data_IF_133880694285
#
_entry.id   IF_133880694285
#
_cell.length_a   1.000
_cell.length_b   1.000
_cell.length_c   1.000
_cell.angle_alpha   90.00
_cell.angle_beta   90.00
_cell.angle_gamma   90.00
#
_symmetry.space_group_name_H-M   'P 1'
#
loop_
_entity.id
_entity.type
_entity.pdbx_description
1 polymer ?
#
# COMPACT_ATOMS: atom_id res chain seq x y z
N UNK A 1 -28.94 16.30 3.15
CA UNK A 1 -28.73 15.96 1.81
C UNK A 1 -28.60 17.40 0.78
N UNK A 2 -26.81 17.13 0.52
CA UNK A 2 -26.40 18.30 0.23
C UNK A 2 -25.90 17.95 -0.98
N UNK A 3 -26.77 18.15 -2.50
CA UNK A 3 -26.57 17.90 -3.64
C UNK A 3 -24.90 19.43 -3.69
N UNK A 4 -23.96 18.54 -4.24
CA UNK A 4 -22.65 18.81 -4.46
C UNK A 4 -22.47 18.82 -5.97
N UNK A 5 -21.91 19.66 -6.86
CA UNK A 5 -20.89 19.23 -8.13
C UNK A 5 -19.19 18.44 -8.26
N UNK A 6 -19.39 17.61 -9.14
CA UNK A 6 -18.17 16.70 -9.02
C UNK A 6 -16.29 17.83 -8.77
N UNK A 7 -17.13 18.94 -9.68
CA UNK A 7 -15.85 20.32 -9.13
C UNK A 7 -15.93 20.54 -8.13
N UNK A 8 -16.94 20.73 -7.62
CA UNK A 8 -16.69 21.35 -6.06
C UNK A 8 -16.47 20.03 -4.85
N UNK A 9 -17.25 19.15 -5.28
CA UNK A 9 -16.41 18.06 -4.15
C UNK A 9 -14.73 17.72 -4.63
N UNK A 10 -14.53 17.77 -5.88
CA UNK A 10 -13.18 17.62 -6.24
C UNK A 10 -12.13 18.75 -5.24
N UNK A 11 -12.47 19.72 -5.46
CA UNK A 11 -12.08 21.09 -5.01
C UNK A 11 -11.69 20.87 -3.64
N UNK A 12 -12.96 20.47 -2.70
CA UNK A 12 -12.81 19.97 -1.28
C UNK A 12 -11.84 18.46 -0.83
N UNK A 13 -11.74 17.76 -1.76
CA UNK A 13 -10.97 16.62 -1.59
C UNK A 13 -9.20 17.31 -1.88
N UNK A 14 -9.30 18.31 -2.79
CA UNK A 14 -7.84 18.94 -2.83
C UNK A 14 -7.50 17.89 -4.13
N UNK A 15 -8.28 17.57 -5.08
CA UNK A 15 -8.16 16.46 -5.95
C UNK A 15 -8.15 17.06 -7.66
N UNK A 16 -7.48 16.54 -8.74
CA UNK A 16 -8.21 17.44 -9.78
C UNK A 16 -9.31 16.56 -10.23
N UNK A 17 -10.16 17.41 -10.38
CA UNK A 17 -11.61 16.47 -11.18
C UNK A 17 -11.47 15.63 -12.16
N UNK A 18 -10.62 15.11 -12.88
CA UNK A 18 -10.48 14.38 -13.86
C UNK A 18 -10.53 12.84 -13.26
N UNK A 19 -9.43 13.21 -12.45
CA UNK A 19 -8.65 12.11 -10.84
C UNK A 19 -9.91 11.41 -10.65
N UNK A 20 -10.95 12.12 -10.17
CA UNK A 20 -12.10 11.94 -9.58
C UNK A 20 -13.46 11.37 -10.17
N UNK A 21 -13.00 11.69 -11.79
CA UNK A 21 -14.00 10.99 -12.61
C UNK A 21 -13.46 9.35 -13.18
N UNK A 22 -12.58 9.51 -12.95
CA UNK A 22 -11.79 8.36 -13.53
C UNK A 22 -11.90 7.13 -11.98
N UNK A 23 -12.14 7.72 -10.71
CA UNK A 23 -12.12 7.16 -9.88
C UNK A 23 -14.19 6.55 -9.28
N UNK A 24 -15.01 7.75 -9.45
CA UNK A 24 -16.00 7.20 -9.76
C UNK A 24 -16.38 6.28 -11.09
N UNK A 25 -15.92 6.38 -12.00
CA UNK A 25 -16.04 5.22 -13.24
C UNK A 25 -16.08 4.48 -12.84
N UNK A 26 -14.68 4.15 -12.24
CA UNK A 26 -13.91 2.46 -11.81
C UNK A 26 -14.96 2.10 -10.50
N UNK A 27 -15.79 2.61 -9.81
CA UNK A 27 -16.78 2.87 -8.58
C UNK A 27 -17.84 2.36 -9.25
N UNK A 28 -18.18 2.34 -10.49
CA UNK A 28 -19.64 2.10 -11.22
C UNK A 28 -20.76 2.91 -11.41
N UNK A 29 -20.04 4.32 -10.85
CA UNK A 29 -21.18 5.57 -11.13
C UNK A 29 -21.05 5.86 -12.93
N UNK A 30 -21.74 6.23 -13.44
CA UNK A 30 -21.79 6.52 -14.84
C UNK A 30 -21.08 8.17 -15.13
N UNK A 31 -20.46 7.66 -16.19
CA UNK A 31 -19.57 8.80 -16.38
C UNK A 31 -20.26 10.52 -16.39
N UNK A 32 -19.45 10.64 -15.05
CA UNK A 32 -20.04 12.20 -14.60
C UNK A 32 -18.93 13.35 -15.36
N UNK A 33 -19.97 14.53 -15.86
CA UNK A 33 -19.07 15.84 -15.99
C UNK A 33 -17.86 16.17 -14.90
N UNK A 34 -17.54 17.85 -14.94
CA UNK A 34 -17.17 18.17 -13.89
C UNK A 34 -18.58 18.92 -13.43
N UNK A 35 -19.42 19.48 -14.27
CA UNK A 35 -20.29 20.28 -13.85
C UNK A 35 -22.01 19.11 -13.44
N UNK A 36 -21.69 17.79 -13.10
CA UNK A 36 -22.90 16.91 -13.09
C UNK A 36 -22.89 17.19 -11.68
N UNK A 37 -23.93 16.64 -11.01
CA UNK A 37 -24.19 16.35 -9.42
C UNK A 37 -23.83 15.40 -8.91
N UNK A 38 -23.54 15.40 -7.61
CA UNK A 38 -22.90 14.10 -6.97
C UNK A 38 -23.92 13.79 -5.98
N UNK A 39 -24.94 12.47 -5.50
CA UNK A 39 -25.28 12.09 -5.06
C UNK A 39 -24.80 11.62 -4.10
N UNK A 40 -25.44 10.89 -2.66
CA UNK A 40 -24.92 10.59 -1.86
C UNK A 40 -24.88 9.07 -2.07
N UNK A 41 -25.57 8.43 -2.07
CA UNK A 41 -25.27 7.16 -2.86
C UNK A 41 -23.78 6.87 -4.01
N UNK A 42 -23.99 7.83 -4.62
CA UNK A 42 -22.89 7.88 -5.55
C UNK A 42 -21.42 7.95 -4.59
N UNK A 43 -21.65 8.74 -3.80
CA UNK A 43 -20.10 8.92 -2.49
C UNK A 43 -20.25 8.01 -2.27
N UNK A 44 -21.03 6.90 -1.47
CA UNK A 44 -20.92 5.58 -0.91
C UNK A 44 -20.06 4.62 -1.53
N UNK A 45 -20.64 4.48 -3.00
CA UNK A 45 -20.35 3.70 -4.09
C UNK A 45 -18.64 3.75 -4.02
N UNK A 46 -18.24 5.16 -4.38
CA UNK A 46 -16.90 5.63 -4.49
C UNK A 46 -15.82 5.48 -3.37
N UNK A 47 -16.46 5.65 -2.15
CA UNK A 47 -16.10 5.27 -0.99
C UNK A 47 -15.57 3.27 -0.49
N UNK A 48 -16.86 2.75 -1.12
CA UNK A 48 -16.66 1.18 -1.20
C UNK A 48 -15.27 0.99 -1.75
N UNK A 49 -15.45 1.64 -3.14
CA UNK A 49 -14.54 0.77 -4.26
C UNK A 49 -13.01 1.42 -3.84
N UNK A 50 -12.44 2.79 -2.93
CA UNK A 50 -11.34 3.36 -2.58
C UNK A 50 -11.11 2.23 -1.51
N UNK A 51 -11.79 1.46 -0.56
CA UNK A 51 -11.79 0.71 0.53
C UNK A 51 -11.46 -0.65 0.11
N UNK A 52 -11.78 -1.67 -0.91
CA UNK A 52 -11.45 -2.25 -1.52
C UNK A 52 -10.32 -2.69 -2.17
N UNK A 53 -9.71 -1.62 -3.05
CA UNK A 53 -9.22 -0.90 -3.77
C UNK A 53 -7.37 -0.82 -2.67
N UNK A 54 -7.48 -0.39 -1.67
CA UNK A 54 -6.88 0.00 -0.46
C UNK A 54 -6.49 -1.09 0.57
N UNK A 55 -7.01 -2.24 0.05
CA UNK A 55 -6.96 -3.51 1.10
C UNK A 55 -7.63 -3.46 2.31
N UNK A 56 -8.66 -2.60 2.91
CA UNK A 56 -9.21 -1.83 4.10
C UNK A 56 -10.58 -3.37 4.44
N UNK A 57 -11.01 -3.63 3.19
CA UNK A 57 -11.75 -4.86 3.05
C UNK A 57 -11.52 -6.09 3.33
N UNK A 58 -10.46 -6.73 2.39
CA UNK A 58 -9.92 -7.84 3.31
C UNK A 58 -8.97 -8.24 4.55
N UNK A 59 -9.52 -8.97 5.07
CA UNK A 59 -8.97 -9.30 6.69
C UNK A 59 -7.56 -8.60 6.86
N UNK A 60 -7.31 -8.39 7.73
CA UNK A 60 -5.70 -7.53 7.25
C UNK A 60 -5.24 -8.32 7.77
N UNK A 61 -4.21 -8.58 6.48
CA UNK A 61 -2.78 -9.46 6.68
C UNK A 61 -2.44 -9.06 7.81
N UNK A 62 -2.48 -10.05 8.58
CA UNK A 62 -1.66 -9.54 10.21
C UNK A 62 -0.28 -9.39 9.92
N UNK A 63 0.25 -9.92 8.41
CA UNK A 63 2.08 -10.42 8.20
C UNK A 63 1.88 -9.69 6.77
N UNK A 64 2.53 -8.93 6.46
CA UNK A 64 3.14 -8.60 5.53
C UNK A 64 5.09 -8.96 5.14
N UNK A 65 5.21 -9.67 4.16
CA UNK A 65 6.70 -10.13 4.33
C UNK A 65 7.37 -9.76 2.81
N UNK A 66 8.05 -8.66 2.70
CA UNK A 66 8.76 -7.97 1.71
C UNK A 66 10.24 -8.98 1.39
N UNK A 67 10.02 -9.41 0.44
CA UNK A 67 11.39 -10.67 -0.08
C UNK A 67 12.56 -9.62 -1.09
N UNK A 68 13.68 -9.02 -0.07
CA UNK A 68 14.78 -8.14 -1.15
C UNK A 68 15.72 -9.00 -1.31
N UNK A 69 15.78 -9.27 -3.24
CA UNK A 69 17.30 -9.65 -3.43
C UNK A 69 18.18 -8.87 -3.66
N UNK A 70 19.41 -9.30 -3.05
CA UNK A 70 20.62 -8.08 -3.40
C UNK A 70 21.80 -9.03 -4.22
N UNK A 71 22.32 -8.48 -4.73
CA UNK A 71 23.62 -9.30 -5.44
C UNK A 71 24.87 -8.56 -5.28
N UNK A 72 25.74 -9.06 -4.58
CA UNK A 72 27.19 -8.08 -4.79
C UNK A 72 28.42 -9.35 -4.73
N UNK A 73 29.03 -8.63 -5.79
CA UNK A 73 30.18 -9.29 -5.84
C UNK A 73 31.35 -9.06 -5.54
N UNK A 74 31.90 -10.24 -4.96
CA UNK A 74 33.30 -10.51 -4.19
C UNK A 74 34.21 -11.12 -4.95
N UNK A 75 35.39 -9.63 -4.89
CA UNK A 75 36.78 -10.06 -5.83
C UNK A 75 37.74 -10.74 -4.54
N UNK A 76 38.18 -12.05 -4.80
CA UNK A 76 38.90 -12.31 -3.58
C UNK A 76 40.14 -13.57 -4.36
N UNK A 77 41.35 -12.70 -4.32
CA UNK A 77 42.61 -13.39 -4.09
C UNK A 77 42.66 -15.01 -3.58
N UNK A 78 42.66 -16.24 -4.06
CA UNK A 78 43.07 -17.29 -3.60
C UNK A 78 44.35 -17.54 -3.45
N UNK A 79 44.87 -18.37 -1.98
CA UNK A 79 46.37 -18.13 -1.38
C UNK A 79 47.43 -18.58 -2.68
N UNK A 80 46.80 -18.86 -3.51
CA UNK A 80 48.13 -18.74 -4.51
C UNK A 80 48.07 -17.97 -5.81
N UNK A 81 47.33 -16.83 -5.42
CA UNK A 81 47.51 -15.11 -6.03
C UNK A 81 46.59 -15.13 -6.89
N UNK A 82 45.91 -15.88 -7.73
CA UNK A 82 44.53 -16.25 -8.70
C UNK A 82 43.30 -15.56 -8.40
N UNK A 83 42.87 -13.98 -8.98
CA UNK A 83 41.53 -13.97 -8.52
C UNK A 83 40.22 -14.44 -9.17
N UNK A 84 39.14 -14.68 -8.41
CA UNK A 84 38.33 -15.52 -8.24
C UNK A 84 37.56 -14.51 -8.13
N UNK A 85 36.34 -14.24 -8.84
CA UNK A 85 34.89 -13.52 -8.72
C UNK A 85 33.70 -14.54 -8.11
N UNK A 86 33.06 -14.06 -6.66
CA UNK A 86 32.46 -14.85 -6.40
C UNK A 86 31.04 -13.66 -6.02
N UNK A 87 29.91 -14.36 -6.53
CA UNK A 87 28.75 -13.57 -7.12
C UNK A 87 27.87 -14.43 -5.72
N UNK A 88 27.51 -13.36 -4.78
CA UNK A 88 27.11 -13.32 -3.61
C UNK A 88 25.55 -12.91 -3.51
N UNK A 89 24.47 -14.13 -3.76
CA UNK A 89 23.11 -13.19 -3.46
C UNK A 89 22.90 -13.21 -2.15
N UNK A 90 22.20 -12.11 -1.41
CA UNK A 90 21.79 -11.75 -0.05
C UNK A 90 20.20 -12.02 -0.50
N UNK A 91 19.62 -12.90 0.18
CA UNK A 91 17.87 -12.48 0.84
C UNK A 91 17.79 -11.86 2.03
N UNK A 92 16.78 -10.56 1.95
CA UNK A 92 16.91 -9.91 2.94
C UNK A 92 15.04 -10.31 3.09
N UNK A 93 14.42 -10.65 4.23
CA UNK A 93 13.18 -11.16 4.37
C UNK A 93 12.72 -10.08 5.24
N UNK A 94 12.12 -8.47 5.07
CA UNK A 94 11.82 -7.68 5.82
C UNK A 94 9.67 -8.27 5.67
N UNK A 95 9.50 -8.43 7.29
CA UNK A 95 8.16 -8.27 8.06
C UNK A 95 7.98 -7.17 8.34
N UNK A 96 6.26 -6.58 7.71
CA UNK A 96 6.05 -5.68 8.66
C UNK A 96 4.49 -6.50 9.09
N UNK A 97 4.43 -5.76 10.76
CA UNK A 97 3.11 -6.17 11.56
C UNK A 97 2.34 -4.80 11.84
N UNK A 98 1.04 -4.70 11.69
CA UNK A 98 0.11 -3.39 12.02
C UNK A 98 0.55 -3.08 13.53
N UNK A 99 1.16 -2.10 13.37
CA UNK A 99 1.49 -1.52 14.80
C UNK A 99 0.66 -1.14 15.77
N UNK A 100 -0.61 -1.33 15.59
CA UNK A 100 -1.64 -1.16 16.74
C UNK A 100 -2.00 -2.21 17.75
N UNK A 101 -1.53 -3.67 16.72
CA UNK A 101 -1.80 -4.70 17.78
C UNK A 101 -0.20 -5.42 18.51
N UNK A 102 0.80 -4.56 18.04
CA UNK A 102 2.32 -4.91 18.64
C UNK A 102 2.62 -4.58 19.83
N UNK A 103 1.81 -3.07 20.50
CA UNK A 103 1.56 -2.66 21.77
C UNK A 103 0.87 -3.92 22.85
N UNK A 104 0.41 -4.86 22.44
CA UNK A 104 -0.32 -6.24 23.35
C UNK A 104 0.52 -6.92 23.18
N UNK A 105 1.65 -7.26 22.45
CA UNK A 105 2.72 -8.65 22.95
C UNK A 105 3.72 -8.02 23.50
N UNK A 106 3.89 -7.55 24.67
CA UNK A 106 5.05 -7.65 25.69
C UNK A 106 5.82 -8.87 25.68
N UNK A 107 6.71 -9.08 25.36
CA UNK A 107 7.36 -10.16 25.70
C UNK A 107 7.46 -10.69 27.41
N UNK A 108 6.27 -11.66 27.66
CA UNK A 108 6.88 -12.11 28.80
C UNK A 108 7.40 -13.51 28.38
N UNK A 109 8.82 -13.56 28.25
CA UNK A 109 9.73 -14.70 28.75
C UNK A 109 11.03 -14.04 29.60
N UNK A 110 11.35 -14.20 30.77
CA UNK A 110 11.95 -13.67 31.73
C UNK A 110 13.90 -14.40 31.54
N UNK A 111 14.81 -13.72 31.92
CA UNK A 111 15.46 -14.06 32.64
C UNK A 111 15.49 -14.37 33.97
N UNK A 112 16.09 -15.82 34.21
CA UNK A 112 16.34 -16.05 35.37
C UNK A 112 17.09 -17.49 35.55
N UNK A 113 18.32 -17.54 36.05
CA UNK A 113 19.41 -18.60 36.38
C UNK A 113 20.20 -19.28 35.07
#
# INVERSE_FOLDING_TARGET
MTRTTVSEFAKELKKPAESLIEQLSAAGVANKSPSDELTDDDKQKLLSYLKASHGSEAPSRKKITLVKKSTSEIKQADSSGKARTIQVEVRKKRTFVKRDDVDQESPAEAPAA
#
